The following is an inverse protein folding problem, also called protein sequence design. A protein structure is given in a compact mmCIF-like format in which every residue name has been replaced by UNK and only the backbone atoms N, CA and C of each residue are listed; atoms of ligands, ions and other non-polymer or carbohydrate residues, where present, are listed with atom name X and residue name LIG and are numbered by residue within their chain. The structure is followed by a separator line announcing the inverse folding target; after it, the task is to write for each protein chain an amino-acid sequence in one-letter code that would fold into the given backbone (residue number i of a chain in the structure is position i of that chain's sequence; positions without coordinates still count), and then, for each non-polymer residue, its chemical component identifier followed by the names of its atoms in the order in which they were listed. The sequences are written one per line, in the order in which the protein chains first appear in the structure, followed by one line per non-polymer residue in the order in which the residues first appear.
data_IF_359233477742
#
_entry.id   IF_359233477742
#
_cell.length_a   1.000
_cell.length_b   1.000
_cell.length_c   1.000
_cell.angle_alpha   90.00
_cell.angle_beta   90.00
_cell.angle_gamma   90.00
#
_symmetry.space_group_name_H-M   'P 1'
#
loop_
_entity.id
_entity.type
_entity.pdbx_description
1 polymer ?
#
# COMPACT_ATOMS: atom_id res chain seq x y z
N UNK A 1 -1.59 -1.56 20.23
CA UNK A 1 -2.82 -1.89 19.84
C UNK A 1 -3.44 -2.31 18.35
N UNK A 2 -4.51 -2.57 17.97
CA UNK A 2 -4.63 -3.46 16.56
C UNK A 2 -4.96 -2.25 15.93
N UNK A 3 -4.99 -2.67 14.12
CA UNK A 3 -4.98 -1.47 13.28
C UNK A 3 -6.81 -2.41 12.37
N UNK A 4 -7.16 -3.39 12.70
CA UNK A 4 -7.64 -4.28 12.34
C UNK A 4 -8.15 -5.86 13.02
N UNK A 5 -9.56 -6.28 12.83
CA UNK A 5 -9.72 -7.94 12.68
C UNK A 5 -9.01 -8.68 12.37
N UNK A 6 -8.50 -9.51 12.68
CA UNK A 6 -8.20 -11.12 11.89
C UNK A 6 -8.92 -11.64 10.93
N UNK A 7 -9.04 -11.51 9.84
CA UNK A 7 -9.85 -11.76 8.57
C UNK A 7 -9.19 -12.47 7.78
N UNK A 8 -10.29 -13.72 7.80
CA UNK A 8 -9.60 -14.63 6.65
C UNK A 8 -9.32 -14.31 5.08
N UNK A 9 -10.65 -13.67 4.72
CA UNK A 9 -10.83 -13.17 3.33
C UNK A 9 -11.15 -11.74 2.90
N UNK A 10 -11.67 -12.09 1.99
CA UNK A 10 -12.19 -10.62 1.78
C UNK A 10 -13.78 -10.68 1.58
N UNK A 11 -14.40 -11.98 2.57
CA UNK A 11 -15.80 -11.79 2.55
C UNK A 11 -16.00 -11.06 3.72
N UNK A 12 -14.87 -11.14 4.46
CA UNK A 12 -15.18 -10.28 6.01
C UNK A 12 -14.93 -8.35 5.54
N UNK A 13 -15.47 -8.08 5.86
CA UNK A 13 -15.45 -6.47 5.84
C UNK A 13 -14.09 -5.82 7.67
N UNK A 14 -13.64 -5.18 6.51
CA UNK A 14 -12.34 -3.95 8.06
C UNK A 14 -13.81 -3.34 8.85
N UNK A 15 -12.66 -3.24 9.89
CA UNK A 15 -13.18 -2.47 10.86
C UNK A 15 -12.83 -1.21 10.30
N UNK A 16 -14.57 0.39 10.58
CA UNK A 16 -14.09 1.64 10.14
C UNK A 16 -14.10 1.84 11.39
N UNK A 17 -12.57 3.13 11.27
CA UNK A 17 -12.57 3.26 12.77
C UNK A 17 -12.52 4.92 11.85
N UNK A 18 -12.29 5.35 10.95
CA UNK A 18 -12.83 6.57 10.83
C UNK A 18 -13.84 7.24 10.17
N UNK A 19 -14.38 8.83 10.40
CA UNK A 19 -14.99 9.56 10.18
C UNK A 19 -15.11 10.03 9.49
N UNK A 20 -16.50 10.55 8.79
CA UNK A 20 -16.59 10.78 7.37
C UNK A 20 -15.51 11.91 6.90
N UNK A 21 -15.21 13.08 8.36
CA UNK A 21 -13.89 14.13 7.81
C UNK A 21 -12.75 13.58 7.85
N UNK A 22 -11.96 12.55 8.58
CA UNK A 22 -11.08 11.91 8.31
C UNK A 22 -10.92 11.05 7.02
N UNK A 23 -11.70 9.93 6.70
CA UNK A 23 -12.19 10.09 5.28
C UNK A 23 -11.48 10.99 4.17
N UNK A 24 -12.07 11.94 3.77
CA UNK A 24 -11.72 13.30 3.25
C UNK A 24 -10.33 13.62 3.48
N UNK A 25 -9.90 13.55 4.90
CA UNK A 25 -8.21 14.04 4.68
C UNK A 25 -7.47 12.94 4.52
N UNK A 26 -7.83 11.58 4.56
CA UNK A 26 -6.99 10.06 3.96
C UNK A 26 -6.96 10.54 2.37
N UNK A 27 -8.38 11.11 1.70
CA UNK A 27 -8.23 11.46 0.34
C UNK A 27 -7.58 12.77 0.01
N UNK A 28 -7.48 13.40 1.05
CA UNK A 28 -6.66 14.89 0.59
C UNK A 28 -5.23 14.52 0.75
N UNK A 29 -4.64 13.75 1.37
CA UNK A 29 -3.06 13.01 1.67
C UNK A 29 -2.82 12.31 0.41
N UNK A 30 -3.97 11.62 -0.44
CA UNK A 30 -3.34 10.62 -1.34
C UNK A 30 -3.31 11.94 -2.77
N UNK A 31 -3.88 12.89 -2.67
CA UNK A 31 -3.76 14.09 -3.91
C UNK A 31 -2.51 14.86 -3.48
N UNK A 32 -2.11 14.64 -2.11
CA UNK A 32 -0.94 15.39 -1.98
C UNK A 32 0.61 14.99 -2.15
N UNK A 33 0.27 13.44 -2.54
CA UNK A 33 1.39 12.58 -3.11
C UNK A 33 1.47 11.71 -4.74
N UNK A 34 3.04 11.64 -5.17
CA UNK A 34 2.72 11.42 -6.22
C UNK A 34 2.83 9.83 -6.39
N UNK A 35 3.08 9.16 -5.20
CA UNK A 35 2.09 7.48 -5.15
C UNK A 35 1.57 7.53 -3.81
N UNK A 36 1.07 5.85 -4.22
CA UNK A 36 0.75 5.48 -2.66
C UNK A 36 0.84 3.99 -3.09
N UNK A 37 1.48 3.12 -1.61
CA UNK A 37 1.87 1.99 -1.41
C UNK A 37 1.21 1.14 -0.52
N UNK A 38 0.80 -0.31 -1.13
CA UNK A 38 0.01 -0.92 -0.30
C UNK A 38 0.73 -2.58 -0.44
N UNK A 39 1.17 -3.32 0.84
CA UNK A 39 0.99 -4.68 0.53
C UNK A 39 0.04 -5.91 -0.02
N UNK A 40 0.72 -6.74 -0.53
CA UNK A 40 -0.30 -7.57 -1.60
C UNK A 40 -1.43 -8.49 -0.48
N UNK A 41 -1.66 -8.11 0.37
CA UNK A 41 -2.80 -8.68 1.69
C UNK A 41 -3.71 -7.55 1.48
N UNK A 42 -3.27 -6.05 1.78
CA UNK A 42 -4.14 -5.07 1.55
C UNK A 42 -5.19 -5.42 0.40
N UNK A 43 -4.33 -5.74 -0.74
CA UNK A 43 -5.04 -6.03 -2.12
C UNK A 43 -6.14 -7.26 -1.80
N UNK A 44 -5.45 -7.94 -1.78
CA UNK A 44 -6.42 -9.59 -1.37
C UNK A 44 -7.72 -9.44 -0.58
N UNK A 45 -7.27 -9.19 0.53
CA UNK A 45 -8.79 -8.69 1.68
C UNK A 45 -9.30 -7.48 1.82
N UNK A 46 -8.87 -6.16 1.25
CA UNK A 46 -9.59 -4.82 0.83
C UNK A 46 -10.29 -4.82 -0.78
N UNK A 47 -9.78 -5.09 -1.67
CA UNK A 47 -9.92 -4.78 -2.85
C UNK A 47 -9.73 -3.37 -3.61
N UNK A 48 -8.98 -2.68 -2.81
CA UNK A 48 -9.18 -1.06 -2.97
C UNK A 48 -9.03 -0.56 -4.26
N UNK A 49 -9.95 0.61 -4.29
CA UNK A 49 -8.89 1.35 -5.50
C UNK A 49 -7.82 2.23 -5.65
N UNK A 50 -7.57 2.41 -4.46
CA UNK A 50 -6.27 3.67 -4.11
C UNK A 50 -6.29 5.11 -4.65
N UNK A 51 -7.60 5.04 -5.05
CA UNK A 51 -8.22 6.65 -6.24
C UNK A 51 -8.43 7.64 -4.75
N UNK A 52 -8.62 8.74 -5.53
CA UNK A 52 -8.90 10.16 -4.70
C UNK A 52 -10.07 10.13 -5.54
N UNK A 53 -11.37 10.08 -4.33
CA UNK A 53 -12.59 10.04 -4.55
C UNK A 53 -13.35 11.20 -3.92
N UNK A 54 -12.78 11.25 -2.56
CA UNK A 54 -13.29 12.09 -1.79
C UNK A 54 -12.44 13.75 -1.74
N UNK A 55 -11.94 13.67 -2.31
CA UNK A 55 -10.75 15.10 -2.59
C UNK A 55 -10.79 15.48 -3.92
N UNK A 56 -11.09 16.76 -4.58
CA UNK A 56 -10.36 16.84 -5.85
C UNK A 56 -9.03 16.52 -6.30
N UNK A 57 -8.96 17.18 -7.74
CA UNK A 57 -7.67 16.60 -7.73
C UNK A 57 -7.34 15.36 -8.25
N UNK A 58 -6.13 15.41 -8.81
CA UNK A 58 -5.40 14.24 -9.35
C UNK A 58 -5.67 12.82 -8.20
N UNK A 59 -5.43 11.33 -8.60
CA UNK A 59 -4.95 10.02 -7.59
C UNK A 59 -3.56 10.19 -8.10
N UNK A 60 -2.88 9.20 -6.48
CA UNK A 60 -1.71 9.28 -7.13
C UNK A 60 -1.51 7.78 -7.99
N UNK A 61 -0.19 7.51 -8.17
CA UNK A 61 0.29 6.50 -8.72
C UNK A 61 -0.16 5.20 -7.60
N UNK A 62 -0.57 4.38 -8.23
CA UNK A 62 -0.46 3.22 -7.21
C UNK A 62 0.56 2.26 -7.13
N UNK A 63 1.31 1.68 -6.12
CA UNK A 63 2.76 1.16 -6.28
C UNK A 63 2.07 -0.50 -4.89
N UNK A 64 2.02 -1.30 -5.30
CA UNK A 64 1.97 -2.82 -4.78
C UNK A 64 3.07 -3.92 -4.23
N UNK A 65 3.35 -3.90 -3.33
CA UNK A 65 4.24 -4.60 -2.50
C UNK A 65 3.70 -6.14 -3.10
N UNK A 66 4.08 -7.19 -4.12
CA UNK A 66 3.45 -8.63 -4.55
C UNK A 66 4.64 -9.27 -5.27
N UNK A 67 5.50 -9.77 -4.09
CA UNK A 67 6.63 -10.40 -4.55
C UNK A 67 6.91 -11.16 -5.02
N UNK A 68 5.79 -12.53 -5.38
CA UNK A 68 5.26 -13.51 -5.99
C UNK A 68 4.87 -12.99 -7.84
N UNK A 69 4.34 -12.16 -7.73
CA UNK A 69 3.77 -10.82 -9.40
C UNK A 69 2.28 -12.00 -8.94
N UNK A 70 1.44 -12.67 -8.55
CA UNK A 70 0.49 -13.19 -8.35
C UNK A 70 -1.02 -12.20 -8.84
N UNK A 71 -0.68 -10.53 -8.18
CA UNK A 71 -1.87 -9.65 -8.57
C UNK A 71 -1.78 -9.28 -9.90
N UNK A 72 -0.44 -8.99 -10.81
CA UNK A 72 -0.81 -8.29 -11.65
C UNK A 72 -1.84 -8.71 -12.91
N UNK A 73 -2.20 -9.80 -13.08
CA UNK A 73 -3.17 -10.53 -13.98
C UNK A 73 -4.73 -10.58 -12.93
N UNK A 74 -4.58 -10.73 -12.15
CA UNK A 74 -5.78 -10.59 -11.33
C UNK A 74 -6.75 -9.28 -11.46
N UNK A 75 -8.42 -9.54 -11.51
CA UNK A 75 -9.32 -9.01 -12.04
C UNK A 75 -9.88 -7.65 -10.46
N UNK A 76 -8.68 -7.57 -9.82
CA UNK A 76 -8.74 -6.59 -9.00
C UNK A 76 -8.51 -5.18 -9.63
N UNK A 77 -10.13 -3.98 -8.20
CA UNK A 77 -10.14 -2.72 -8.57
C UNK A 77 -8.92 -2.21 -9.25
N UNK A 78 -8.10 -2.23 -8.55
CA UNK A 78 -6.77 -1.44 -8.65
C UNK A 78 -6.20 -1.98 -10.30
N UNK A 79 -6.73 -3.17 -11.20
CA UNK A 79 -6.05 -3.29 -12.35
C UNK A 79 -7.34 -2.22 -12.87
N UNK A 80 -8.97 -2.06 -12.68
CA UNK A 80 -9.63 -2.07 -13.87
C UNK A 80 -9.29 -0.14 -13.91
N UNK A 81 -8.05 0.32 -12.81
CA UNK A 81 -8.13 2.06 -12.93
C UNK A 81 -7.47 2.04 -14.64
N UNK A 82 -8.56 3.08 -15.27
CA UNK A 82 -7.81 3.22 -16.78
C UNK A 82 -6.98 4.63 -16.61
N UNK A 83 -7.15 5.29 -15.21
CA UNK A 83 -6.25 6.57 -15.63
C UNK A 83 -4.83 5.75 -14.87
N UNK A 84 -4.90 5.25 -14.18
CA UNK A 84 -3.32 4.51 -13.81
C UNK A 84 -2.65 3.35 -13.49
N UNK A 85 -2.21 2.71 -14.39
CA UNK A 85 -2.16 1.41 -14.27
C UNK A 85 -1.00 1.27 -12.82
N UNK A 86 -1.17 0.47 -12.20
CA UNK A 86 -0.51 0.35 -11.05
C UNK A 86 0.64 -0.62 -11.04
N UNK A 87 1.73 -0.18 -10.10
CA UNK A 87 3.08 -0.67 -10.56
C UNK A 87 2.97 -1.82 -8.97
N UNK A 88 3.81 -2.69 -9.85
CA UNK A 88 3.55 -3.95 -9.06
C UNK A 88 5.42 -4.48 -8.61
N UNK A 89 5.76 -4.39 -7.12
CA UNK A 89 7.34 -4.84 -7.13
C UNK A 89 6.89 -6.10 -6.64
N UNK A 90 7.99 -6.78 -7.47
CA UNK A 90 8.32 -8.57 -7.58
C UNK A 90 9.58 -8.43 -7.57
N UNK A 91 9.89 -9.62 -6.99
CA UNK A 91 11.01 -10.37 -6.80
C UNK A 91 11.55 -10.96 -7.89
N UNK A 92 12.97 -10.47 -8.26
CA UNK A 92 12.99 -11.01 -9.72
C UNK A 92 13.26 -12.69 -10.28
N UNK A 93 12.88 -13.38 -9.17
CA UNK A 93 12.56 -14.77 -9.07
C UNK A 93 11.16 -15.19 -9.63
N UNK A 94 10.45 -13.61 -9.80
CA UNK A 94 8.56 -14.17 -9.83
C UNK A 94 8.81 -14.87 -11.16
N UNK A 95 9.53 -14.34 -12.37
CA UNK A 95 9.26 -14.49 -13.37
C UNK A 95 10.20 -15.01 -14.16
N UNK A 96 10.75 -16.25 -13.44
CA UNK A 96 11.77 -16.99 -14.49
C UNK A 96 11.89 -17.68 -15.72
N UNK A 97 10.45 -18.20 -15.47
CA UNK A 97 9.79 -18.80 -16.32
C UNK A 97 9.13 -18.08 -17.62
N UNK A 98 8.34 -16.95 -17.50
CA UNK A 98 7.86 -16.09 -18.37
C UNK A 98 7.94 -14.67 -18.53
N UNK A 99 7.46 -13.86 -19.72
CA UNK A 99 7.95 -12.53 -19.49
C UNK A 99 7.76 -11.84 -18.73
N UNK A 100 8.12 -11.08 -17.84
CA UNK A 100 7.56 -9.89 -16.93
C UNK A 100 6.82 -9.02 -17.81
N UNK A 101 5.04 -8.62 -16.65
CA UNK A 101 5.25 -7.40 -17.54
C UNK A 101 5.32 -6.27 -16.73
N UNK A 102 5.27 -5.22 -18.24
CA UNK A 102 5.91 -4.00 -18.38
C UNK A 102 5.50 -3.00 -16.88
N UNK A 103 4.41 -2.97 -15.97
CA UNK A 103 4.07 -3.02 -15.08
C UNK A 103 4.53 -3.41 -13.89
N UNK A 104 5.51 -4.48 -14.29
CA UNK A 104 6.52 -4.78 -13.13
C UNK A 104 7.28 -4.33 -12.65
N UNK A 105 7.94 -4.18 -11.81
CA UNK A 105 9.37 -3.60 -11.15
C UNK A 105 10.15 -4.61 -10.75
N UNK A 106 10.50 -4.86 -10.71
CA UNK A 106 11.80 -6.04 -10.37
C UNK A 106 12.65 -5.80 -9.22
N UNK A 107 12.50 -6.02 -7.63
CA UNK A 107 13.64 -5.29 -6.62
C UNK A 107 14.15 -6.88 -5.69
N UNK A 108 15.18 -6.92 -5.46
CA UNK A 108 15.69 -7.65 -4.24
C UNK A 108 15.04 -7.39 -3.04
N UNK A 109 14.79 -8.73 -2.43
CA UNK A 109 14.25 -8.67 -0.88
C UNK A 109 15.52 -8.83 0.38
N UNK A 110 16.01 -7.87 0.41
CA UNK A 110 17.17 -7.96 0.63
C UNK A 110 16.72 -6.96 2.04
N UNK A 111 18.14 -6.28 2.63
CA UNK A 111 18.53 -5.35 4.30
C UNK A 111 18.06 -4.06 3.65
N UNK A 112 18.41 -4.19 2.05
CA UNK A 112 18.69 -2.76 1.46
C UNK A 112 17.05 -2.55 0.51
N UNK A 113 16.27 -2.99 1.11
CA UNK A 113 15.27 -2.87 0.14
C UNK A 113 14.05 -1.80 -0.03
N UNK A 114 13.40 -1.38 1.42
CA UNK A 114 13.08 0.02 1.02
C UNK A 114 13.99 1.13 0.49
N UNK A 115 15.54 1.21 0.52
CA UNK A 115 16.03 1.90 0.13
C UNK A 115 15.99 2.04 -1.64
N UNK A 116 16.36 0.51 -1.99
CA UNK A 116 16.46 0.43 -3.53
C UNK A 116 14.82 0.57 -3.87
N UNK A 117 14.23 0.37 -3.33
CA UNK A 117 12.27 0.95 -3.35
C UNK A 117 12.38 2.01 -3.56
N UNK A 118 12.79 2.92 -2.60
CA UNK A 118 13.30 4.62 -3.19
C UNK A 118 13.46 5.17 -4.12
N UNK A 119 14.79 4.26 -4.10
CA UNK A 119 15.67 4.67 -5.19
C UNK A 119 15.06 4.81 -6.38
N UNK A 120 14.50 3.62 -6.80
CA UNK A 120 13.51 3.22 -8.13
C UNK A 120 12.58 3.95 -7.99
N UNK A 121 11.29 3.82 -7.46
CA UNK A 121 10.72 5.20 -7.71
C UNK A 121 10.91 6.78 -7.66
N UNK A 122 12.15 7.12 -7.12
CA UNK A 122 12.46 8.72 -7.37
C UNK A 122 13.10 8.61 -8.57
N UNK A 123 13.83 7.16 -9.50
CA UNK A 123 14.47 7.69 -11.30
C UNK A 123 13.18 7.85 -12.08
N UNK A 124 11.87 7.37 -11.16
CA UNK A 124 10.45 7.30 -12.14
C UNK A 124 9.64 8.44 -11.97
N UNK A 125 10.11 9.51 -11.08
CA UNK A 125 9.88 10.72 -10.40
C UNK A 125 8.98 10.98 -9.90
N UNK A 126 8.63 9.95 -9.25
CA UNK A 126 7.88 9.95 -7.46
C UNK A 126 8.78 10.56 -6.68
N UNK A 127 8.46 11.51 -6.03
CA UNK A 127 8.97 12.70 -5.15
C UNK A 127 8.44 12.22 -3.86
N UNK A 128 7.32 11.44 -3.58
CA UNK A 128 6.37 12.01 -2.73
C UNK A 128 5.61 10.31 -2.53
N UNK A 129 5.57 9.83 -1.62
CA UNK A 129 5.26 8.36 -1.24
C UNK A 129 4.16 8.12 -0.10
N UNK A 130 3.25 8.09 0.04
CA UNK A 130 1.74 7.38 0.66
C UNK A 130 1.86 6.03 1.11
N UNK A 131 2.46 5.60 2.51
CA UNK A 131 2.13 4.31 2.77
C UNK A 131 0.92 4.16 3.38
N UNK A 132 0.27 3.53 2.96
CA UNK A 132 -1.40 3.43 3.69
C UNK A 132 -1.30 1.83 4.00
N UNK A 133 -0.69 0.46 3.45
CA UNK A 133 -1.25 -0.39 4.51
C UNK A 133 0.00 -1.61 4.25
N UNK A 134 -1.07 -2.49 4.81
CA UNK A 134 -0.43 -3.62 5.66
C UNK A 134 0.34 -3.52 7.02
N UNK A 135 0.20 -4.49 7.90
CA UNK A 135 1.00 -3.58 9.50
C UNK A 135 2.58 -3.92 8.82
N UNK A 136 2.90 -5.06 8.28
CA UNK A 136 4.15 -5.44 7.54
C UNK A 136 4.87 -4.49 7.05
N UNK A 137 3.89 -3.74 6.44
CA UNK A 137 4.33 -2.90 5.14
C UNK A 137 4.92 -1.53 5.91
N UNK A 138 4.00 -1.19 6.67
CA UNK A 138 4.07 -0.18 7.83
C UNK A 138 5.54 -0.70 9.00
N UNK A 139 5.42 -1.93 9.17
CA UNK A 139 6.56 -1.62 10.16
C UNK A 139 8.03 -1.28 9.46
N UNK A 140 7.88 -2.00 8.43
CA UNK A 140 9.02 -2.35 7.26
C UNK A 140 9.38 -0.58 7.10
N UNK A 141 9.54 -0.28 6.98
CA UNK A 141 9.43 1.23 6.81
C UNK A 141 9.94 1.59 7.91
N UNK A 142 9.06 2.15 8.96
CA UNK A 142 9.43 2.52 10.76
C UNK A 142 10.72 1.72 10.90
N UNK A 143 10.76 0.57 10.72
CA UNK A 143 12.34 -0.45 11.26
C UNK A 143 13.25 0.23 10.28
N UNK A 144 12.92 0.46 9.07
CA UNK A 144 14.32 1.29 7.96
C UNK A 144 14.48 2.53 8.13
N UNK A 145 13.89 3.05 9.29
CA UNK A 145 14.20 4.64 9.58
C UNK A 145 13.94 5.91 8.38
N UNK A 146 13.36 5.20 6.77
CA UNK A 146 13.24 5.64 5.88
C UNK A 146 11.69 6.68 5.54
N UNK A 147 11.75 7.46 6.64
CA UNK A 147 10.17 8.43 6.27
C UNK A 147 10.24 9.35 6.54
N UNK A 148 9.67 10.54 6.45
CA UNK A 148 9.77 11.96 7.25
C UNK A 148 8.49 12.12 7.78
N UNK A 149 7.23 11.83 7.53
CA UNK A 149 5.86 11.69 8.40
C UNK A 149 5.46 10.76 8.88
N UNK A 150 5.14 10.51 10.28
CA UNK A 150 3.86 9.36 10.59
C UNK A 150 2.60 9.87 10.78
N UNK A 151 1.38 9.49 10.50
CA UNK A 151 0.18 9.67 11.18
C UNK A 151 -1.04 8.43 11.22
N UNK A 152 -1.05 8.96 12.93
CA UNK A 152 -1.37 7.82 13.61
C UNK A 152 -2.86 8.55 13.52
N UNK A 153 -4.49 7.87 13.33
CA UNK A 153 -5.16 7.88 14.46
C UNK A 153 -5.74 6.96 15.26
N UNK A 154 -5.80 7.40 16.50
CA UNK A 154 -6.50 6.83 17.36
C UNK A 154 -8.05 6.72 17.50
N UNK A 155 -8.63 5.50 17.20
CA UNK A 155 -10.07 5.30 17.54
C UNK A 155 -10.33 5.04 19.36
N UNK A 156 -11.42 5.53 19.97
CA UNK A 156 -11.92 5.64 21.05
C UNK A 156 -12.12 4.03 21.13
N UNK A 157 -12.72 3.46 20.14
CA UNK A 157 -13.28 2.12 20.19
C UNK A 157 -12.23 1.24 20.24
N UNK A 158 -12.43 0.18 20.96
CA UNK A 158 -11.16 -1.22 21.69
C UNK A 158 -11.49 -2.18 20.73
N UNK A 159 -10.70 -2.55 19.98
CA UNK A 159 -10.53 -3.95 19.72
C UNK A 159 -9.44 -5.09 20.97
N UNK A 160 -10.23 -6.05 21.12
CA UNK A 160 -9.84 -6.64 22.36
C UNK A 160 -8.55 -7.90 22.15
N UNK A 161 -8.49 -7.98 20.24
CA UNK A 161 -7.94 -9.07 19.45
C UNK A 161 -8.24 -7.96 17.99
N UNK A 162 -6.82 -8.52 17.13
CA UNK A 162 -6.53 -8.38 15.55
C UNK A 162 -5.32 -8.15 15.10
N UNK A 163 -5.05 -7.76 14.15
CA UNK A 163 -3.87 -7.26 13.43
C UNK A 163 -3.09 -6.16 14.24
N UNK A 164 -2.36 -6.82 15.04
CA UNK A 164 -1.43 -5.54 15.76
C UNK A 164 -0.50 -4.23 14.72
N UNK A 165 -0.77 -3.31 15.51
CA UNK A 165 -0.29 -1.87 14.85
C UNK A 165 1.05 -2.05 14.81
N UNK A 166 1.64 -1.73 14.11
CA UNK A 166 3.42 -1.35 14.09
C UNK A 166 4.21 -0.54 15.30
N UNK A 167 4.75 -1.16 15.38
CA UNK A 167 5.92 -0.86 16.86
C UNK A 167 6.26 0.92 16.31
N UNK A 168 6.30 2.00 16.96
CA UNK A 168 6.94 2.97 17.21
C UNK A 168 8.09 3.03 17.89
N UNK A 169 9.42 2.47 17.68
CA UNK A 169 10.42 2.67 18.30
C UNK A 169 10.82 4.67 18.99
#
# INVERSE_FOLDING_TARGET
GFIDRVREDASQLPEVFSSPTRLRYVHYLRHCHDAILVGRRTIELDNPSLTNRFWWGTSPQPVVLDSEGVLCHQPYKINQNRTSKPWFIVSPSAFRSQPMPENCIAIERDEHFIASLLETLASRKIQSLLVEGGAQTLQAFLDSGLYDAVEREVSPRLLHEGVAAPIFS
#
